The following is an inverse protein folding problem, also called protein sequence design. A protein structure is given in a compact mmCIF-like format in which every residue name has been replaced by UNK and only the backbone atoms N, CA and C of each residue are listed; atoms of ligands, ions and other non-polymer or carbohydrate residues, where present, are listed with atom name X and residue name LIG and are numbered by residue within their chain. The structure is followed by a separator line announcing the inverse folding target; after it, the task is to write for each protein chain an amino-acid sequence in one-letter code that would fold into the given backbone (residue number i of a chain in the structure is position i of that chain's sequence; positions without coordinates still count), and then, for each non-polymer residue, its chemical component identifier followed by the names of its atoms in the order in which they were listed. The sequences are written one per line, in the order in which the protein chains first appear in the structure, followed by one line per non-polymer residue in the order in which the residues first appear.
data_IF_414465631751
#
_entry.id   IF_414465631751
#
_cell.length_a   1.000
_cell.length_b   1.000
_cell.length_c   1.000
_cell.angle_alpha   90.00
_cell.angle_beta   90.00
_cell.angle_gamma   90.00
#
_symmetry.space_group_name_H-M   'P 1'
#
loop_
_entity.id
_entity.type
_entity.pdbx_description
1 polymer ?
#
# COMPACT_ATOMS: atom_id res chain seq x y z
N UNK A 1 -36.84 -14.64 37.62
CA UNK A 1 -36.40 -13.07 37.27
C UNK A 1 -35.79 -13.48 35.85
N UNK A 2 -36.17 -12.19 34.77
CA UNK A 2 -35.57 -12.24 33.78
C UNK A 2 -34.08 -11.39 33.88
N UNK A 3 -32.95 -12.36 33.19
CA UNK A 3 -32.10 -11.44 32.81
C UNK A 3 -31.97 -10.62 31.45
N UNK A 4 -32.33 -9.10 31.71
CA UNK A 4 -32.08 -8.54 30.43
C UNK A 4 -30.34 -8.30 30.49
N UNK A 5 -30.35 -8.80 28.93
CA UNK A 5 -28.89 -8.52 28.45
C UNK A 5 -28.52 -6.76 28.18
N UNK A 6 -27.78 -6.40 28.47
CA UNK A 6 -27.52 -4.97 28.00
C UNK A 6 -27.14 -4.99 26.81
N UNK A 7 -28.08 -4.19 26.07
CA UNK A 7 -28.07 -4.28 24.43
C UNK A 7 -26.57 -3.14 24.17
N UNK A 8 -25.95 -3.94 23.94
CA UNK A 8 -24.65 -3.12 23.33
C UNK A 8 -24.94 -2.06 22.20
N UNK A 9 -25.43 -0.55 22.35
CA UNK A 9 -26.09 0.40 21.72
C UNK A 9 -24.66 0.28 20.35
N UNK A 10 -24.38 -0.92 19.51
CA UNK A 10 -23.42 -0.42 18.39
C UNK A 10 -24.37 0.76 17.58
N UNK A 11 -23.39 1.80 17.22
CA UNK A 11 -23.39 3.21 17.07
C UNK A 11 -23.88 2.83 15.16
N UNK A 12 -24.93 2.65 14.89
CA UNK A 12 -25.35 2.36 13.53
C UNK A 12 -25.36 3.63 12.52
N UNK A 13 -24.80 5.03 13.30
CA UNK A 13 -24.82 5.96 12.33
C UNK A 13 -24.20 6.39 11.03
N UNK A 14 -22.48 5.43 11.77
CA UNK A 14 -21.54 5.57 10.79
C UNK A 14 -21.34 4.54 9.22
N UNK A 15 -22.22 4.18 9.31
CA UNK A 15 -22.15 2.68 8.31
C UNK A 15 -22.55 3.08 7.38
N UNK A 16 -24.03 3.63 6.97
CA UNK A 16 -25.03 3.74 6.16
C UNK A 16 -24.35 4.64 4.61
N UNK A 17 -23.32 5.00 4.94
CA UNK A 17 -22.78 5.81 3.38
C UNK A 17 -21.89 4.63 2.73
N UNK A 18 -21.26 4.03 3.65
CA UNK A 18 -20.12 2.73 3.17
C UNK A 18 -20.42 1.77 2.59
N UNK A 19 -21.50 0.83 3.11
CA UNK A 19 -22.25 -0.12 2.81
C UNK A 19 -22.63 -0.94 1.27
N UNK A 20 -23.69 0.66 0.50
CA UNK A 20 -23.93 0.64 -0.69
C UNK A 20 -22.14 0.30 -1.80
N UNK A 21 -21.10 0.55 -1.46
CA UNK A 21 -20.01 1.02 -1.58
C UNK A 21 -19.42 -0.71 -2.34
N UNK A 22 -19.53 -1.35 -1.11
CA UNK A 22 -19.23 -3.17 -0.62
C UNK A 22 -20.20 -3.90 -1.33
N UNK A 23 -21.64 -3.34 -2.21
CA UNK A 23 -22.75 -4.14 -2.44
C UNK A 23 -22.20 -4.63 -3.62
N UNK A 24 -21.57 -3.23 -4.22
CA UNK A 24 -21.04 -3.44 -6.04
C UNK A 24 -20.70 -4.36 -6.17
N UNK A 25 -21.23 -4.74 -7.72
CA UNK A 25 -21.01 -6.56 -7.62
C UNK A 25 -19.31 -6.57 -8.02
N UNK A 26 -18.55 -6.01 -8.48
CA UNK A 26 -17.16 -5.99 -9.01
C UNK A 26 -16.94 -5.99 -7.60
N UNK A 27 -16.94 -5.41 -6.57
CA UNK A 27 -16.16 -4.95 -5.12
C UNK A 27 -16.72 -6.42 -4.31
N UNK A 28 -18.01 -6.46 -4.29
CA UNK A 28 -18.26 -7.74 -3.47
C UNK A 28 -18.00 -9.25 -3.92
N UNK A 29 -17.75 -9.88 -5.42
CA UNK A 29 -17.13 -10.90 -5.52
C UNK A 29 -15.75 -10.50 -5.49
N UNK A 30 -14.80 -9.74 -5.43
CA UNK A 30 -13.65 -9.52 -4.75
C UNK A 30 -13.29 -9.83 -3.49
N UNK A 31 -14.34 -9.29 -2.71
CA UNK A 31 -14.29 -9.80 -1.17
C UNK A 31 -14.91 -11.08 -1.37
N UNK A 32 -15.57 -11.62 -1.48
CA UNK A 32 -16.45 -13.31 -1.75
C UNK A 32 -14.96 -14.22 -2.32
N UNK A 33 -14.59 -14.09 -3.13
CA UNK A 33 -13.46 -14.78 -3.36
C UNK A 33 -12.07 -14.41 -2.66
N UNK A 34 -11.98 -13.25 -2.09
CA UNK A 34 -11.03 -13.39 -1.20
C UNK A 34 -11.08 -14.05 0.13
N UNK A 35 -12.42 -13.99 0.67
CA UNK A 35 -12.56 -14.66 2.42
C UNK A 35 -12.70 -16.24 1.36
N UNK A 36 -13.23 -16.71 0.51
CA UNK A 36 -13.06 -18.16 0.10
C UNK A 36 -11.86 -19.04 -0.19
N UNK A 37 -10.99 -17.66 -0.74
CA UNK A 37 -9.20 -18.17 -0.87
C UNK A 37 -8.48 -18.17 0.46
N UNK A 38 -9.24 -17.26 1.32
CA UNK A 38 -8.29 -17.42 2.84
C UNK A 38 -9.04 -18.41 3.68
N UNK A 39 -10.14 -18.41 3.30
CA UNK A 39 -11.24 -19.64 4.39
C UNK A 39 -10.10 -21.13 3.68
N UNK A 40 -10.14 -21.41 2.63
CA UNK A 40 -9.72 -22.72 2.15
C UNK A 40 -8.02 -22.93 2.58
N UNK A 41 -7.30 -21.50 2.66
CA UNK A 41 -5.83 -21.37 2.96
C UNK A 41 -5.86 -21.67 5.02
N UNK A 42 -6.92 -21.26 5.69
CA UNK A 42 -7.00 -21.52 7.09
C UNK A 42 -6.94 -23.16 7.26
N UNK A 43 -7.96 -23.73 6.16
CA UNK A 43 -9.03 -24.83 6.53
C UNK A 43 -8.11 -25.83 5.93
N UNK A 44 -7.19 -25.67 5.26
CA UNK A 44 -5.30 -26.67 5.07
C UNK A 44 -4.52 -26.37 5.88
N UNK A 45 -4.44 -25.08 6.48
CA UNK A 45 -3.09 -25.06 7.31
C UNK A 45 -3.26 -25.09 8.49
N UNK A 46 -4.88 -25.32 9.29
CA UNK A 46 -5.08 -25.87 10.50
C UNK A 46 -4.69 -26.58 11.34
N UNK A 47 -4.76 -28.11 10.70
CA UNK A 47 -4.04 -29.67 11.23
C UNK A 47 -2.29 -29.68 11.19
N UNK A 48 -1.65 -28.53 10.56
CA UNK A 48 -0.18 -28.15 10.63
C UNK A 48 0.02 -26.60 11.23
N UNK A 49 -0.53 -26.30 11.77
CA UNK A 49 -0.50 -24.63 12.29
C UNK A 49 -1.48 -24.37 13.76
N UNK A 50 -2.12 -24.97 13.78
CA UNK A 50 -2.97 -24.88 14.95
C UNK A 50 -4.19 -23.56 14.87
N UNK A 51 -3.65 -22.61 16.05
CA UNK A 51 -4.36 -21.48 15.92
C UNK A 51 -3.87 -20.06 15.30
N UNK A 52 -2.30 -20.82 14.89
CA UNK A 52 -1.68 -19.10 13.98
C UNK A 52 -2.16 -19.60 12.46
N UNK A 53 -2.87 -20.65 12.05
CA UNK A 53 -3.10 -21.30 10.91
C UNK A 53 -3.80 -19.64 9.90
N UNK A 54 -4.96 -19.21 10.51
CA UNK A 54 -5.15 -17.89 9.71
C UNK A 54 -4.48 -16.70 9.49
N UNK A 55 -3.59 -16.57 10.58
CA UNK A 55 -2.62 -15.25 10.49
C UNK A 55 -1.22 -15.96 9.29
N UNK A 56 -0.94 -16.96 9.09
CA UNK A 56 -0.13 -17.73 8.22
C UNK A 56 -1.22 -17.74 6.34
N UNK A 57 -1.97 -17.81 7.18
CA UNK A 57 -3.16 -17.62 5.80
C UNK A 57 -3.45 -16.33 5.05
N UNK A 58 -3.23 -15.11 5.94
CA UNK A 58 -3.92 -14.14 5.63
C UNK A 58 -2.19 -13.63 4.45
N UNK A 59 -1.27 -13.90 4.99
CA UNK A 59 0.38 -14.10 4.59
C UNK A 59 0.07 -14.68 3.71
N UNK A 60 0.00 -16.08 3.12
CA UNK A 60 0.48 -16.79 1.80
C UNK A 60 -0.46 -15.76 0.95
N UNK A 61 -2.06 -15.45 1.14
CA UNK A 61 -3.27 -14.36 0.48
C UNK A 61 -2.43 -13.33 0.00
N UNK A 62 -1.80 -12.50 1.06
CA UNK A 62 -0.90 -11.51 0.58
C UNK A 62 0.13 -11.96 -0.50
N UNK A 63 1.05 -13.03 -0.45
CA UNK A 63 2.07 -12.98 -1.62
C UNK A 63 1.64 -13.79 -2.57
N UNK A 64 0.70 -14.33 -2.76
CA UNK A 64 -0.50 -14.42 -3.97
C UNK A 64 -0.80 -13.91 -4.75
N UNK A 65 -1.06 -12.73 -3.99
CA UNK A 65 -1.76 -11.34 -4.73
C UNK A 65 -0.64 -10.36 -5.13
N UNK A 66 0.32 -10.95 -4.43
CA UNK A 66 1.52 -9.61 -5.01
C UNK A 66 2.14 -10.57 -5.97
N UNK A 67 2.62 -11.68 -6.04
CA UNK A 67 2.89 -12.27 -7.37
C UNK A 67 2.52 -12.41 -8.90
N UNK A 68 0.83 -12.47 -8.34
CA UNK A 68 -0.64 -11.76 -9.43
C UNK A 68 0.16 -10.35 -9.85
N UNK A 69 0.34 -9.31 -9.17
CA UNK A 69 0.75 -8.27 -9.44
C UNK A 69 1.86 -7.48 -9.64
N UNK A 70 3.16 -8.62 -9.94
CA UNK A 70 4.07 -8.55 -10.09
C UNK A 70 4.33 -8.06 -11.51
N UNK A 71 3.49 -8.22 -12.85
CA UNK A 71 3.42 -7.11 -14.35
C UNK A 71 2.92 -5.90 -13.99
N UNK A 72 2.28 -5.43 -12.96
CA UNK A 72 1.76 -4.48 -12.56
C UNK A 72 2.76 -3.39 -12.21
N UNK A 73 3.57 -4.25 -11.35
CA UNK A 73 4.90 -3.14 -10.51
C UNK A 73 6.16 -3.25 -11.62
N UNK A 74 6.05 -4.17 -12.68
CA UNK A 74 7.20 -3.48 -13.71
C UNK A 74 6.63 -2.76 -14.53
N UNK A 75 5.45 -2.28 -14.83
CA UNK A 75 4.91 -1.26 -15.69
C UNK A 75 4.95 -0.08 -14.57
N UNK A 76 5.20 -0.12 -12.99
CA UNK A 76 5.13 0.96 -12.00
C UNK A 76 6.96 1.44 -12.80
N UNK A 77 7.41 0.42 -12.18
CA UNK A 77 9.02 0.85 -12.52
C UNK A 77 9.26 1.46 -13.93
N UNK A 78 9.32 1.17 -15.01
CA UNK A 78 9.04 1.31 -16.16
C UNK A 78 8.48 2.93 -16.46
N UNK A 79 7.01 3.03 -15.55
CA UNK A 79 7.26 4.77 -15.74
C UNK A 79 7.80 5.51 -15.12
N UNK A 80 8.32 4.75 -13.23
CA UNK A 80 8.79 5.68 -12.60
C UNK A 80 10.11 6.08 -13.83
N UNK A 81 10.96 5.50 -14.43
CA UNK A 81 12.46 5.84 -15.08
C UNK A 81 12.45 6.27 -16.45
N UNK A 82 10.61 6.18 -16.79
CA UNK A 82 10.36 6.64 -18.21
C UNK A 82 10.23 8.98 -17.59
N UNK A 83 9.31 8.86 -16.55
CA UNK A 83 9.53 10.09 -15.86
C UNK A 83 11.06 10.66 -15.55
N UNK A 84 12.00 9.83 -15.01
CA UNK A 84 12.80 10.42 -14.45
C UNK A 84 13.68 10.94 -15.70
N UNK A 85 13.58 10.46 -16.92
CA UNK A 85 14.55 11.17 -17.84
C UNK A 85 13.40 12.27 -18.42
N UNK A 86 12.36 13.04 -17.84
CA UNK A 86 11.93 13.57 -18.91
C UNK A 86 11.71 14.86 -17.64
N UNK A 87 11.66 14.60 -16.27
CA UNK A 87 12.41 15.70 -15.30
C UNK A 87 12.90 16.83 -15.14
N UNK A 88 14.23 17.22 -15.86
CA UNK A 88 14.62 17.91 -16.44
C UNK A 88 14.20 19.09 -17.46
N UNK A 89 13.74 18.38 -18.31
CA UNK A 89 12.63 19.13 -19.71
C UNK A 89 11.11 20.25 -18.66
N UNK A 90 10.33 18.89 -17.69
CA UNK A 90 9.50 19.39 -16.88
C UNK A 90 9.98 20.77 -15.83
N UNK A 91 11.47 20.59 -15.16
CA UNK A 91 12.12 21.55 -14.78
C UNK A 91 11.91 22.60 -15.45
N UNK A 92 13.01 22.90 -16.22
CA UNK A 92 12.56 23.81 -17.46
C UNK A 92 11.07 24.42 -18.08
N UNK A 93 10.17 23.77 -18.03
CA UNK A 93 8.62 24.08 -18.34
C UNK A 93 8.37 25.12 -17.08
N UNK A 94 8.33 24.50 -15.78
CA UNK A 94 8.33 24.65 -14.67
C UNK A 94 8.89 25.99 -14.43
N UNK A 95 9.88 26.47 -14.57
CA UNK A 95 11.11 27.60 -14.53
C UNK A 95 9.93 28.57 -15.80
N UNK A 96 9.47 28.36 -16.45
CA UNK A 96 9.41 29.21 -17.65
C UNK A 96 7.90 29.59 -17.37
N UNK A 97 7.10 28.85 -17.54
CA UNK A 97 5.48 29.22 -17.53
C UNK A 97 4.90 28.80 -16.00
N UNK A 98 6.14 28.66 -14.63
CA UNK A 98 5.17 28.82 -13.44
C UNK A 98 4.44 29.57 -13.14
N UNK A 99 4.49 30.85 -13.69
CA UNK A 99 3.41 32.24 -13.60
C UNK A 99 1.95 31.92 -14.64
N UNK A 100 2.05 30.76 -15.15
CA UNK A 100 0.60 30.57 -16.26
C UNK A 100 0.07 29.06 -16.32
N UNK A 101 -0.47 28.76 -15.43
CA UNK A 101 -0.87 27.56 -15.48
C UNK A 101 -1.62 27.01 -16.46
N UNK A 102 -2.02 27.58 -17.20
CA UNK A 102 -2.62 26.50 -18.57
C UNK A 102 -1.78 26.52 -19.56
N UNK A 103 -0.71 27.50 -19.86
CA UNK A 103 0.67 26.97 -20.59
C UNK A 103 1.34 26.08 -19.61
N UNK A 104 1.49 25.94 -18.32
CA UNK A 104 2.60 24.87 -18.04
C UNK A 104 1.37 23.78 -18.26
N UNK A 105 0.32 23.49 -17.82
CA UNK A 105 -0.22 22.32 -17.83
C UNK A 105 -0.77 21.73 -19.21
N UNK A 106 -0.80 22.63 -20.38
CA UNK A 106 -0.52 22.16 -21.69
C UNK A 106 1.02 21.85 -22.45
N UNK A 107 2.10 22.55 -22.15
CA UNK A 107 3.31 22.40 -22.25
C UNK A 107 3.87 21.11 -21.58
N UNK A 108 3.62 20.55 -20.50
CA UNK A 108 3.65 19.27 -19.61
C UNK A 108 3.12 18.24 -20.12
N UNK A 109 1.46 18.23 -21.13
CA UNK A 109 1.10 17.35 -21.23
C UNK A 109 1.73 17.06 -22.96
N UNK A 110 2.73 18.04 -23.39
CA UNK A 110 3.24 17.43 -24.42
C UNK A 110 4.31 16.86 -24.72
N UNK A 111 5.21 17.13 -23.24
CA UNK A 111 6.28 16.20 -22.62
C UNK A 111 5.68 14.59 -22.39
N UNK A 112 5.03 14.71 -22.00
CA UNK A 112 4.18 13.42 -21.46
C UNK A 112 3.45 12.72 -22.46
N UNK A 113 3.17 13.20 -23.40
CA UNK A 113 2.87 12.40 -24.90
C UNK A 113 4.03 11.93 -25.68
N UNK A 114 5.15 12.67 -25.86
CA UNK A 114 6.20 12.78 -26.67
C UNK A 114 7.04 11.51 -25.91
N UNK A 115 6.72 11.77 -24.87
CA UNK A 115 8.44 10.11 -23.69
C UNK A 115 6.92 9.25 -23.36
N UNK A 116 5.68 8.96 -24.50
CA UNK A 116 4.63 7.90 -24.37
C UNK A 116 4.20 7.22 -22.72
N UNK A 117 4.31 8.49 -21.68
CA UNK A 117 3.99 7.99 -20.59
C UNK A 117 2.97 8.96 -19.82
N UNK A 118 2.35 8.94 -19.22
CA UNK A 118 1.23 9.85 -18.29
C UNK A 118 1.25 10.32 -16.84
N UNK A 119 1.09 11.67 -16.81
CA UNK A 119 1.38 11.99 -15.38
C UNK A 119 0.70 11.08 -14.07
N UNK A 120 -0.67 10.47 -14.38
CA UNK A 120 -1.15 9.53 -13.87
C UNK A 120 -0.41 8.30 -13.73
N UNK A 121 0.44 7.21 -13.94
CA UNK A 121 1.30 6.64 -14.10
C UNK A 121 1.95 6.82 -13.06
N UNK A 122 2.15 7.65 -12.22
CA UNK A 122 2.57 7.64 -10.92
C UNK A 122 1.55 7.33 -9.47
N UNK A 123 0.40 7.36 -9.55
CA UNK A 123 -0.77 6.72 -9.27
C UNK A 123 -1.06 5.28 -9.01
N UNK A 124 -0.77 4.64 -10.26
CA UNK A 124 -1.14 3.53 -10.53
C UNK A 124 -1.19 2.44 -9.70
N UNK A 125 -0.20 2.79 -8.93
CA UNK A 125 0.38 1.56 -7.72
C UNK A 125 -1.15 2.05 -6.45
N UNK A 126 -1.10 2.91 -6.46
CA UNK A 126 -2.09 3.26 -5.28
C UNK A 126 -3.46 2.92 -5.42
N UNK A 127 -3.92 3.00 -7.14
CA UNK A 127 -5.23 2.69 -7.71
C UNK A 127 -5.12 1.09 -7.46
N UNK A 128 -4.42 0.11 -8.33
CA UNK A 128 -4.20 -0.82 -7.84
C UNK A 128 -4.33 -1.57 -6.62
N UNK A 129 -3.75 -0.53 -5.71
CA UNK A 129 -4.27 -1.46 -4.39
C UNK A 129 -5.28 -1.19 -3.71
N UNK A 130 -6.19 -0.20 -4.45
CA UNK A 130 -7.49 0.21 -3.90
C UNK A 130 -8.84 -0.83 -3.77
N UNK A 131 -8.52 -1.84 -4.75
CA UNK A 131 -9.78 -3.13 -4.63
C UNK A 131 -9.11 -3.56 -3.17
N UNK A 132 -7.94 -4.04 -2.92
CA UNK A 132 -7.16 -4.79 -2.01
C UNK A 132 -7.58 -4.61 -0.49
N UNK A 133 -7.13 -2.86 -0.46
CA UNK A 133 -7.23 -2.81 0.35
C UNK A 133 -9.17 -2.19 0.91
N UNK A 134 -10.06 -1.96 0.18
CA UNK A 134 -11.22 -2.38 0.61
C UNK A 134 -11.58 -3.62 0.89
N UNK A 135 -11.28 -4.38 0.05
CA UNK A 135 -12.01 -5.85 0.49
C UNK A 135 -11.19 -6.36 1.86
N UNK A 136 -9.77 -6.05 2.03
CA UNK A 136 -9.59 -6.11 3.64
C UNK A 136 -10.86 -5.30 4.67
N UNK A 137 -10.62 -4.27 4.26
CA UNK A 137 -11.48 -3.42 5.26
C UNK A 137 -12.66 -4.06 5.22
N UNK A 138 -13.63 -4.20 4.49
CA UNK A 138 -14.99 -5.29 4.27
C UNK A 138 -15.09 -6.23 5.05
N UNK A 139 -13.74 -6.68 4.88
CA UNK A 139 -13.82 -8.29 5.59
C UNK A 139 -14.23 -7.55 7.32
N UNK A 140 -12.72 -6.40 7.85
CA UNK A 140 -12.72 -6.30 9.24
C UNK A 140 -14.33 -5.51 9.55
N UNK A 141 -14.81 -5.05 8.52
CA UNK A 141 -16.19 -4.75 9.09
C UNK A 141 -17.64 -5.55 9.09
N UNK A 142 -17.02 -6.97 8.40
CA UNK A 142 -17.87 -8.00 8.53
C UNK A 142 -19.04 -7.99 7.15
N UNK A 143 -18.59 -6.86 6.41
CA UNK A 143 -19.47 -7.33 5.04
C UNK A 143 -19.26 -8.49 4.26
N UNK A 144 -18.51 -9.57 4.52
CA UNK A 144 -18.28 -10.63 4.01
C UNK A 144 -18.60 -11.83 4.25
N UNK A 145 -19.51 -11.50 5.26
CA UNK A 145 -20.07 -12.51 6.02
C UNK A 145 -19.54 -13.40 6.90
N UNK A 146 -18.72 -14.14 6.53
CA UNK A 146 -17.80 -15.15 7.49
C UNK A 146 -16.64 -14.30 7.49
N UNK A 147 -16.31 -13.30 7.59
CA UNK A 147 -15.18 -12.67 7.63
C UNK A 147 -14.64 -12.36 9.39
N UNK A 148 -15.84 -12.15 9.92
CA UNK A 148 -16.26 -12.39 11.47
C UNK A 148 -15.05 -13.92 12.51
N UNK A 149 -15.61 -14.43 11.93
CA UNK A 149 -14.98 -15.42 12.36
C UNK A 149 -13.36 -15.64 12.22
N UNK A 150 -12.96 -15.27 10.87
CA UNK A 150 -11.55 -15.80 10.50
C UNK A 150 -10.76 -14.33 11.68
N UNK A 151 -11.61 -13.02 11.89
CA UNK A 151 -10.74 -12.25 12.90
C UNK A 151 -11.08 -12.61 14.51
N UNK A 152 -11.74 -13.93 14.90
CA UNK A 152 -11.54 -14.42 16.00
C UNK A 152 -10.61 -15.36 16.13
N UNK A 153 -10.02 -15.95 15.21
CA UNK A 153 -8.67 -16.79 15.31
C UNK A 153 -7.37 -16.03 15.94
N UNK A 154 -6.88 -16.54 16.63
CA UNK A 154 -5.64 -16.36 17.25
C UNK A 154 -4.08 -16.09 16.64
N UNK A 155 -3.33 -15.08 16.40
CA UNK A 155 -1.96 -15.52 15.97
C UNK A 155 -0.79 -14.82 16.76
N UNK A 156 0.23 -15.94 17.50
CA UNK A 156 1.11 -15.66 18.22
C UNK A 156 0.34 -15.26 20.01
N UNK A 157 -0.90 -15.76 19.94
CA UNK A 157 -1.82 -15.39 21.23
C UNK A 157 -2.70 -13.92 21.25
N UNK A 158 -2.67 -13.47 20.08
CA UNK A 158 -3.42 -11.87 20.45
C UNK A 158 -4.37 -12.91 18.97
N UNK A 159 -5.29 -12.05 19.23
CA UNK A 159 -6.73 -12.24 18.28
C UNK A 159 -6.21 -11.62 17.08
N UNK A 160 -6.75 -11.71 15.59
CA UNK A 160 -6.14 -11.24 14.47
C UNK A 160 -7.06 -9.95 14.38
N UNK A 161 -8.69 -9.87 14.50
CA UNK A 161 -9.14 -8.37 15.02
C UNK A 161 -8.61 -7.50 16.10
N UNK A 162 -7.44 -7.78 16.90
CA UNK A 162 -7.36 -6.89 17.94
C UNK A 162 -6.91 -5.48 17.31
N UNK A 163 -6.71 -4.79 17.85
CA UNK A 163 -5.75 -3.72 17.86
C UNK A 163 -4.95 -3.21 19.18
N UNK A 164 -3.38 -2.92 18.54
CA UNK A 164 -3.23 -2.26 20.06
C UNK A 164 -4.03 -1.27 20.58
N UNK A 165 -4.73 -0.29 20.37
CA UNK A 165 -5.17 0.29 21.19
C UNK A 165 -6.27 -0.71 22.07
N UNK A 166 -7.12 -1.31 21.60
CA UNK A 166 -8.15 -2.03 22.19
C UNK A 166 -7.57 -2.82 22.70
N UNK A 167 -6.45 -3.46 23.45
CA UNK A 167 -6.02 -4.66 24.31
C UNK A 167 -6.01 -3.72 25.44
N UNK A 168 -7.14 -4.52 26.31
CA UNK A 168 -7.19 -3.55 27.52
C UNK A 168 -5.50 -3.75 28.63
N UNK A 169 -4.80 -4.48 28.67
CA UNK A 169 -3.79 -5.06 28.88
C UNK A 169 -2.37 -4.33 28.93
N UNK A 170 -2.79 -3.16 27.69
CA UNK A 170 -1.30 -2.03 27.29
C UNK A 170 -0.40 -3.15 26.24
N UNK A 171 0.56 -1.66 25.93
CA UNK A 171 1.38 -2.05 24.68
C UNK A 171 2.43 -3.13 24.82
N UNK A 172 2.77 -3.77 26.31
CA UNK A 172 3.34 -4.54 26.95
C UNK A 172 3.23 -5.69 27.02
N UNK A 173 1.75 -6.25 27.03
CA UNK A 173 1.24 -7.49 26.91
C UNK A 173 1.39 -8.61 25.72
N UNK A 174 1.11 -7.63 24.93
CA UNK A 174 1.04 -8.69 23.64
C UNK A 174 2.70 -8.37 22.54
N UNK A 175 3.82 -9.04 22.89
CA UNK A 175 4.85 -8.54 22.30
C UNK A 175 5.01 -8.88 20.64
N UNK A 176 3.67 -9.43 20.34
CA UNK A 176 3.63 -9.63 18.70
C UNK A 176 3.41 -7.80 17.91
N UNK A 177 2.52 -7.21 18.68
CA UNK A 177 2.78 -5.88 17.99
C UNK A 177 3.46 -5.35 18.37
N UNK A 178 4.72 -5.49 19.24
CA UNK A 178 6.26 -4.55 19.60
C UNK A 178 6.48 -5.44 17.85
N UNK A 179 6.94 -6.88 17.73
CA UNK A 179 7.85 -7.31 16.49
C UNK A 179 7.13 -6.45 15.79
N UNK A 180 6.00 -6.68 15.37
CA UNK A 180 5.26 -5.83 13.95
C UNK A 180 5.72 -4.61 13.87
N UNK A 181 5.50 -3.77 14.76
CA UNK A 181 5.98 -2.25 14.44
C UNK A 181 7.51 -2.47 14.24
N UNK A 182 8.50 -2.91 15.07
CA UNK A 182 10.01 -3.15 14.60
C UNK A 182 9.75 -3.40 13.65
N UNK A 183 9.93 -4.98 12.79
CA UNK A 183 9.93 -4.77 11.53
C UNK A 183 9.20 -3.89 10.56
N UNK A 184 8.12 -3.73 10.90
CA UNK A 184 7.63 -2.18 9.89
C UNK A 184 8.65 -1.17 10.20
N UNK A 185 9.33 -0.91 10.96
CA UNK A 185 9.97 0.05 11.20
C UNK A 185 11.30 -0.04 10.64
N UNK A 186 11.76 -1.15 10.58
CA UNK A 186 12.82 -1.64 9.89
C UNK A 186 13.17 -1.74 8.32
N UNK A 187 11.73 -1.78 7.48
CA UNK A 187 11.02 -1.87 6.05
C UNK A 187 11.14 -0.72 5.88
N UNK A 188 10.78 0.57 6.64
CA UNK A 188 10.82 1.70 6.44
C UNK A 188 11.68 2.12 6.12
N UNK A 189 12.99 1.99 7.10
CA UNK A 189 13.52 2.09 7.14
C UNK A 189 14.99 2.36 5.65
N UNK A 190 14.91 1.09 5.32
CA UNK A 190 15.26 0.44 4.08
C UNK A 190 15.04 0.99 3.26
N UNK A 191 13.14 0.71 3.23
CA UNK A 191 12.31 2.31 1.67
C UNK A 191 13.35 3.10 2.08
N UNK A 192 13.44 4.11 3.04
CA UNK A 192 13.76 5.34 2.96
C UNK A 192 15.37 5.42 2.46
N UNK A 193 16.06 4.46 3.10
CA UNK A 193 17.33 4.31 2.81
C UNK A 193 18.14 4.16 1.43
N UNK A 194 16.89 3.25 0.94
CA UNK A 194 17.33 2.42 -0.36
C UNK A 194 16.84 2.90 -1.88
N UNK A 195 15.55 3.78 -1.35
CA UNK A 195 14.42 4.17 -2.59
C UNK A 195 14.51 5.56 -2.62
N UNK A 196 13.94 6.01 -1.43
CA UNK A 196 13.71 7.38 -1.05
C UNK A 196 14.33 8.80 -1.24
N UNK A 197 15.78 8.13 -0.22
CA UNK A 197 16.92 9.06 -0.49
C UNK A 197 17.73 8.92 -1.82
N UNK A 198 18.07 8.22 -2.66
CA UNK A 198 18.69 8.27 -3.79
C UNK A 198 17.78 8.88 -4.78
N UNK A 199 16.36 8.72 -4.80
CA UNK A 199 15.29 9.10 -5.68
C UNK A 199 15.72 10.85 -5.58
N UNK A 200 15.33 11.16 -4.37
CA UNK A 200 14.70 12.48 -3.71
C UNK A 200 16.57 13.09 -4.38
N UNK A 201 17.63 12.34 -4.36
CA UNK A 201 19.28 13.09 -4.39
C UNK A 201 18.94 13.65 -5.95
N UNK A 202 18.27 12.13 -6.71
CA UNK A 202 18.76 12.80 -8.24
C UNK A 202 17.57 13.53 -8.70
N UNK A 203 16.50 13.80 -7.84
CA UNK A 203 15.37 14.73 -8.28
C UNK A 203 16.25 15.96 -8.14
N UNK A 204 16.95 16.24 -6.83
CA UNK A 204 17.22 17.32 -6.66
C UNK A 204 18.26 17.95 -7.41
N UNK A 205 19.29 16.66 -8.13
CA UNK A 205 20.53 17.43 -8.80
C UNK A 205 19.24 18.46 -10.46
N UNK A 206 18.59 17.27 -10.56
CA UNK A 206 18.48 17.53 -11.91
C UNK A 206 17.15 18.60 -11.74
N UNK A 207 16.71 19.38 -10.78
CA UNK A 207 16.00 20.60 -10.82
C UNK A 207 15.87 21.32 -9.64
N UNK A 208 17.73 22.47 -9.17
CA UNK A 208 17.94 22.80 -8.15
C UNK A 208 17.26 24.11 -7.89
N UNK A 209 16.40 24.42 -8.50
CA UNK A 209 15.34 25.48 -8.61
C UNK A 209 14.01 25.46 -8.33
N UNK A 210 13.34 24.14 -8.12
CA UNK A 210 12.21 23.81 -7.82
C UNK A 210 11.94 24.03 -6.34
N UNK A 211 10.65 24.78 -6.08
CA UNK A 211 10.19 25.27 -4.70
C UNK A 211 9.47 24.12 -4.23
N UNK A 212 9.76 23.20 -4.44
CA UNK A 212 9.50 21.57 -4.13
C UNK A 212 10.75 20.96 -3.65
N UNK A 213 11.71 21.90 -2.97
CA UNK A 213 12.96 21.66 -2.19
C UNK A 213 12.47 21.43 -0.70
N UNK A 214 11.59 20.01 -0.51
CA UNK A 214 10.82 19.68 0.04
C UNK A 214 11.49 18.91 1.08
N UNK A 215 11.12 20.06 2.33
CA UNK A 215 12.63 19.66 3.42
C UNK A 215 12.42 18.36 3.98
N UNK A 216 13.52 17.58 4.73
CA UNK A 216 13.63 16.00 4.75
C UNK A 216 12.84 15.56 5.47
N UNK A 217 11.39 16.23 6.01
CA UNK A 217 9.83 15.52 6.27
C UNK A 217 9.24 14.59 5.69
N UNK A 218 9.80 14.84 4.21
CA UNK A 218 9.24 14.02 3.10
C UNK A 218 9.79 12.52 2.85
N UNK A 219 10.79 12.52 3.62
CA UNK A 219 11.92 11.43 3.41
C UNK A 219 11.16 10.18 4.54
N UNK A 220 10.57 10.47 5.56
CA UNK A 220 9.91 10.21 6.48
C UNK A 220 8.40 9.81 6.09
N UNK A 221 8.18 9.57 4.83
CA UNK A 221 7.00 9.12 4.30
C UNK A 221 6.67 7.64 4.68
N UNK A 222 7.77 6.49 4.10
CA UNK A 222 7.28 5.49 4.37
C UNK A 222 7.44 4.78 5.89
N UNK A 223 7.22 5.87 7.15
CA UNK A 223 7.43 5.34 8.32
C UNK A 223 5.74 5.95 8.82
N UNK A 224 4.93 6.59 7.88
CA UNK A 224 3.35 6.65 8.11
C UNK A 224 2.82 5.21 8.06
N UNK A 225 3.29 4.31 6.86
CA UNK A 225 2.68 2.93 7.57
C UNK A 225 3.12 2.31 8.78
N UNK A 226 4.13 2.97 9.89
CA UNK A 226 4.20 1.87 10.90
C UNK A 226 2.94 2.57 11.71
N UNK A 227 3.04 3.96 11.63
CA UNK A 227 1.96 4.62 12.60
C UNK A 227 0.13 4.16 12.03
N UNK A 228 -0.11 3.80 11.31
CA UNK A 228 -1.33 3.85 10.73
C UNK A 228 -1.57 1.92 11.30
N UNK A 229 -0.13 1.42 11.40
CA UNK A 229 -0.36 -0.16 11.31
C UNK A 229 -0.23 -0.12 13.31
N UNK A 230 0.29 1.18 13.92
CA UNK A 230 -0.70 0.67 15.15
C UNK A 230 -1.86 1.09 16.19
N UNK A 231 -2.70 1.44 14.51
CA UNK A 231 -4.09 1.56 15.02
C UNK A 231 -5.08 1.07 14.28
N UNK A 232 -4.36 -0.18 13.05
CA UNK A 232 -5.46 -1.37 12.65
C UNK A 232 -5.21 -2.78 13.07
N UNK A 233 -6.10 -3.81 12.92
CA UNK A 233 -6.51 -4.82 13.28
C UNK A 233 -5.32 -5.57 13.15
N UNK A 234 -4.35 -6.60 13.82
CA UNK A 234 -3.55 -7.52 13.77
C UNK A 234 -3.27 -8.07 12.29
N UNK A 235 -4.03 -8.29 11.44
CA UNK A 235 -4.70 -9.22 10.58
C UNK A 235 -3.99 -8.15 9.15
N UNK A 236 -4.20 -6.99 9.47
CA UNK A 236 -3.93 -5.72 8.47
C UNK A 236 -2.90 -5.30 8.79
N UNK A 237 -1.76 -5.52 9.75
CA UNK A 237 -0.26 -5.07 10.33
C UNK A 237 0.33 -6.22 9.92
N UNK A 238 -0.33 -7.32 9.38
CA UNK A 238 0.25 -8.37 8.86
C UNK A 238 0.74 -8.19 7.56
N UNK A 239 -0.97 -7.91 6.89
CA UNK A 239 -0.79 -7.65 5.26
C UNK A 239 0.21 -6.25 5.35
N UNK A 240 -0.13 -6.02 6.16
CA UNK A 240 1.15 -4.17 5.97
C UNK A 240 2.47 -4.68 6.05
N UNK A 241 3.10 -5.27 6.78
CA UNK A 241 4.27 -5.74 6.42
C UNK A 241 4.74 -6.34 5.87
N UNK A 242 3.77 -7.98 5.20
CA UNK A 242 3.87 -8.03 3.99
C UNK A 242 4.35 -7.30 2.58
N UNK A 243 3.21 -6.77 2.24
CA UNK A 243 2.92 -6.06 1.53
C UNK A 243 4.43 -4.93 1.05
N UNK A 244 4.37 -4.55 2.58
CA UNK A 244 5.59 -3.27 2.11
C UNK A 244 7.00 -4.10 2.19
N UNK A 245 7.09 -5.11 2.20
CA UNK A 245 8.38 -5.88 2.38
C UNK A 245 8.47 -5.89 0.81
N UNK A 246 7.34 -6.56 0.33
CA UNK A 246 7.50 -7.16 -1.43
C UNK A 246 7.86 -6.38 -1.84
N UNK A 247 7.19 -5.15 -1.64
CA UNK A 247 7.03 -4.00 -3.13
C UNK A 247 8.80 -3.39 -2.74
N UNK A 248 9.14 -3.40 -1.28
CA UNK A 248 10.53 -3.15 -1.39
C UNK A 248 11.65 -4.22 -1.84
N UNK A 249 11.60 -5.50 -2.03
CA UNK A 249 11.78 -6.52 -2.60
C UNK A 249 11.55 -6.40 -3.99
N UNK A 250 10.97 -5.90 -4.62
CA UNK A 250 9.93 -5.92 -5.84
C UNK A 250 11.23 -5.12 -6.66
N UNK A 251 11.29 -3.75 -5.82
CA UNK A 251 11.12 -2.35 -6.41
C UNK A 251 12.97 -2.66 -6.51
N UNK A 252 14.02 -2.85 -5.33
CA UNK A 252 15.34 -3.60 -5.78
C UNK A 252 15.27 -4.39 -6.34
N UNK A 253 14.86 -5.23 -6.84
CA UNK A 253 15.21 -6.30 -7.84
C UNK A 253 14.69 -5.77 -9.36
N UNK A 254 13.82 -4.82 -9.63
CA UNK A 254 13.27 -4.39 -11.03
C UNK A 254 14.09 -3.56 -11.40
N UNK A 255 14.68 -2.56 -10.57
CA UNK A 255 15.91 -1.49 -10.42
C UNK A 255 16.94 -1.63 -10.84
N UNK A 256 17.45 -2.96 -10.34
CA UNK A 256 18.81 -3.90 -11.00
C UNK A 256 18.80 -4.44 -12.21
N UNK A 257 17.78 -5.08 -12.42
CA UNK A 257 17.18 -6.04 -14.29
C UNK A 257 16.75 -4.93 -15.19
N UNK A 258 15.83 -3.97 -14.72
CA UNK A 258 15.83 -3.04 -15.65
C UNK A 258 16.70 -2.20 -15.86
N UNK A 259 17.29 -2.25 -16.94
CA UNK A 259 18.33 -1.35 -18.22
C UNK A 259 17.71 -0.49 -17.84
N UNK A 260 18.77 1.04 -18.19
CA UNK A 260 18.06 2.30 -17.96
C UNK A 260 18.24 2.49 -19.61
N UNK A 261 16.78 2.68 -20.38
CA UNK A 261 16.58 2.06 -21.91
C UNK A 261 17.46 3.84 -22.66
N UNK A 262 17.81 4.18 -23.50
CA UNK A 262 18.32 5.12 -23.90
C UNK A 262 17.54 6.02 -23.74
N UNK A 263 18.16 7.44 -23.94
CA UNK A 263 18.16 8.86 -23.50
C UNK A 263 16.84 9.35 -24.93
N UNK A 264 15.66 8.95 -25.01
CA UNK A 264 14.76 9.60 -25.93
C UNK A 264 15.17 10.65 -26.43
N UNK A 265 15.63 11.50 -27.64
CA UNK A 265 15.94 12.39 -28.24
C UNK A 265 17.24 13.06 -28.33
N UNK A 266 18.23 12.21 -28.39
CA UNK A 266 19.02 12.96 -29.07
C UNK A 266 18.99 12.41 -30.83
N UNK A 267 18.10 13.03 -31.42
CA UNK A 267 17.99 13.34 -32.61
C UNK A 267 18.92 14.29 -33.04
N UNK A 268 20.21 14.40 -33.73
CA UNK A 268 21.41 15.53 -33.99
C UNK A 268 19.87 16.54 -34.44
N UNK A 269 19.56 17.57 -34.58
CA UNK A 269 19.20 19.30 -35.06
C UNK A 269 20.28 19.20 -35.97
N UNK A 270 20.25 18.48 -37.48
CA UNK A 270 20.71 18.63 -38.44
C UNK A 270 20.13 20.27 -39.72
#
# INVERSE_FOLDING_TARGET
MRCERPDVLYNTHSDEGLIPLYSFGPIAAVISLLSAVLTAFTSVLAPFAGESAAGIAVVLLTVCVRVLLVPVGVLQVRAEKARARIAPRLAEIGARYGKNPEKLVAEQRKVYAEAGTSPLAGCLPALAQMPVVMALYGMFIGAGGDAGVLLAYSFGGVELGATMAGTTEGVLVAPIFVVLLVLLAVVAWATRRHIVLPTMRANAETNPRSPVQMPGVLTYTPFTTVVIAAFVPLAAGLYLLVSTSWALGERLVLRRFLPDGAPVGQDPVS
#
